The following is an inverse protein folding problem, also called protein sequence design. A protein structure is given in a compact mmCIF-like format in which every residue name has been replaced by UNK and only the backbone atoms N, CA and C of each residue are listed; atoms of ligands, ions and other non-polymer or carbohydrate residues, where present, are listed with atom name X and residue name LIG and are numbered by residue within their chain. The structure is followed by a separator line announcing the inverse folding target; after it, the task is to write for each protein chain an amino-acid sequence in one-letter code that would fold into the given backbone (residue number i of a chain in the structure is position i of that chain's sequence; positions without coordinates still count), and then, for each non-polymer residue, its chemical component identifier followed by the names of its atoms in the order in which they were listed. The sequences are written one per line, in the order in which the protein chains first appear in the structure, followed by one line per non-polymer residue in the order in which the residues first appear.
data_IF_216603397012
#
_entry.id   IF_216603397012
#
_cell.length_a   1.000
_cell.length_b   1.000
_cell.length_c   1.000
_cell.angle_alpha   90.00
_cell.angle_beta   90.00
_cell.angle_gamma   90.00
#
_symmetry.space_group_name_H-M   'P 1'
#
loop_
_entity.id
_entity.type
_entity.pdbx_description
1 polymer ?
#
# COMPACT_ATOMS: atom_id res chain seq x y z
N UNK A 1 -5.41 9.06 -0.40
CA UNK A 1 -5.53 10.45 0.13
C UNK A 1 -5.94 9.75 1.56
N UNK A 2 -5.45 10.28 2.55
CA UNK A 2 -5.53 9.57 3.91
C UNK A 2 -6.33 10.95 4.90
N UNK A 3 -7.13 10.96 5.14
CA UNK A 3 -7.90 12.75 5.50
C UNK A 3 -7.66 12.60 7.01
N UNK A 4 -7.80 13.89 7.90
CA UNK A 4 -7.21 13.92 9.48
C UNK A 4 -8.27 14.80 9.71
N UNK A 5 -8.70 14.93 11.05
CA UNK A 5 -10.12 15.33 11.20
C UNK A 5 -10.20 17.21 11.34
N UNK A 6 -8.93 17.50 11.35
CA UNK A 6 -8.66 19.02 11.14
C UNK A 6 -8.57 19.62 9.64
N UNK A 7 -8.97 18.72 8.87
CA UNK A 7 -9.00 19.51 6.87
C UNK A 7 -7.57 19.32 6.74
N UNK A 8 -7.03 18.91 7.09
CA UNK A 8 -5.30 18.35 6.50
C UNK A 8 -5.27 16.30 6.15
N UNK A 9 -4.51 16.25 5.17
CA UNK A 9 -4.35 14.68 4.90
C UNK A 9 -3.18 14.23 4.45
N UNK A 10 -2.74 12.90 4.69
CA UNK A 10 -1.90 12.94 4.64
C UNK A 10 -1.29 11.87 2.77
N UNK A 11 -0.75 12.21 2.28
CA UNK A 11 -0.53 11.46 1.18
C UNK A 11 0.84 10.36 0.65
N UNK A 12 1.15 9.42 -0.28
CA UNK A 12 2.79 9.36 -0.28
C UNK A 12 3.36 10.13 -1.32
N UNK A 13 4.27 10.27 -1.01
CA UNK A 13 5.10 11.19 -1.61
C UNK A 13 6.64 10.84 -1.92
N UNK A 14 7.62 11.55 -2.90
CA UNK A 14 8.92 11.09 -3.01
C UNK A 14 9.66 11.67 -2.64
N UNK A 15 11.19 11.54 -2.32
CA UNK A 15 12.54 12.13 -2.59
C UNK A 15 13.01 11.83 -3.74
N UNK A 16 13.98 12.66 -4.12
CA UNK A 16 14.52 12.58 -5.46
C UNK A 16 16.11 11.93 -5.20
N UNK A 17 16.92 11.40 -5.61
CA UNK A 17 18.53 11.13 -5.00
C UNK A 17 19.10 12.32 -4.54
N UNK A 18 19.02 13.50 -5.23
CA UNK A 18 19.42 14.72 -4.78
C UNK A 18 19.22 14.89 -3.55
N UNK A 19 18.10 15.04 -2.92
CA UNK A 19 17.79 14.76 -1.84
C UNK A 19 17.74 13.76 -0.74
N UNK A 20 18.20 12.49 -1.10
CA UNK A 20 18.89 11.65 -0.18
C UNK A 20 20.39 11.73 0.05
N UNK A 21 20.21 11.55 1.11
CA UNK A 21 22.28 11.48 1.45
C UNK A 21 22.55 10.64 1.29
N UNK A 22 23.91 10.71 1.14
CA UNK A 22 25.14 9.60 0.59
C UNK A 22 24.95 8.34 0.86
N UNK A 23 24.86 8.58 2.48
CA UNK A 23 25.11 7.36 3.25
C UNK A 23 24.45 6.44 3.21
N UNK A 24 22.49 6.66 2.45
CA UNK A 24 21.66 5.80 2.12
C UNK A 24 21.51 5.34 0.82
N UNK A 25 22.37 5.72 -0.11
CA UNK A 25 22.52 4.94 -1.51
C UNK A 25 23.55 3.94 -1.43
N UNK A 26 23.22 3.01 -2.40
CA UNK A 26 24.16 1.51 -2.51
C UNK A 26 25.04 2.06 -3.13
N UNK A 27 26.67 1.64 -1.84
CA UNK A 27 27.92 1.67 -2.50
C UNK A 27 27.97 1.50 -4.03
N UNK A 28 28.68 2.02 -4.28
CA UNK A 28 29.19 2.48 -5.92
C UNK A 28 28.37 3.41 -6.45
N UNK A 29 27.34 3.79 -6.03
CA UNK A 29 26.44 4.49 -6.90
C UNK A 29 26.56 6.02 -5.91
N UNK A 30 26.56 7.05 -6.69
CA UNK A 30 25.98 8.73 -6.37
C UNK A 30 24.47 9.25 -6.70
N UNK A 31 23.59 10.14 -6.12
CA UNK A 31 22.90 10.85 -6.65
C UNK A 31 22.71 10.99 -7.92
N UNK A 32 23.72 11.37 -8.85
CA UNK A 32 23.91 11.61 -9.90
C UNK A 32 23.70 10.53 -10.71
N UNK A 33 24.36 9.15 -10.40
CA UNK A 33 24.31 8.07 -11.39
C UNK A 33 23.36 7.33 -10.92
N UNK A 34 22.44 7.43 -10.04
CA UNK A 34 21.12 7.20 -9.80
C UNK A 34 19.67 7.89 -10.47
N UNK A 35 20.08 9.22 -10.40
CA UNK A 35 19.33 10.06 -11.47
C UNK A 35 19.44 9.51 -12.95
N UNK A 36 20.48 8.68 -13.31
CA UNK A 36 21.14 8.85 -15.07
C UNK A 36 20.44 7.11 -14.89
N UNK A 37 20.16 5.97 -13.65
CA UNK A 37 19.25 5.28 -14.14
C UNK A 37 17.99 5.04 -13.74
N UNK A 38 17.44 5.86 -13.10
CA UNK A 38 15.55 6.13 -12.96
C UNK A 38 15.43 7.31 -14.28
N UNK A 39 15.24 6.31 -14.73
CA UNK A 39 14.94 7.05 -16.09
C UNK A 39 13.38 7.38 -16.73
N UNK A 40 12.78 6.98 -15.51
CA UNK A 40 11.07 7.15 -16.10
C UNK A 40 10.38 8.12 -14.85
N UNK A 41 10.89 8.17 -13.82
CA UNK A 41 10.20 8.25 -12.32
C UNK A 41 10.28 9.53 -11.89
N UNK A 42 12.10 9.91 -12.04
CA UNK A 42 12.58 11.08 -10.93
C UNK A 42 12.92 10.92 -9.61
N UNK A 43 12.49 10.15 -8.90
CA UNK A 43 12.23 9.67 -7.75
C UNK A 43 13.18 8.62 -7.48
N UNK A 44 14.06 8.40 -5.86
CA UNK A 44 14.75 7.06 -5.13
C UNK A 44 13.85 6.48 -4.28
N UNK A 45 13.14 7.31 -3.10
CA UNK A 45 12.70 6.78 -2.41
C UNK A 45 11.26 7.71 -1.94
N UNK A 46 10.80 6.77 -1.30
CA UNK A 46 8.99 7.07 -0.54
C UNK A 46 9.22 8.09 0.68
N UNK A 47 8.36 9.06 0.70
CA UNK A 47 7.79 9.96 1.87
C UNK A 47 6.51 9.60 2.11
N UNK A 48 5.83 9.91 3.29
CA UNK A 48 4.69 10.27 3.55
C UNK A 48 4.27 12.11 3.73
N UNK A 49 3.79 12.54 3.39
CA UNK A 49 3.49 14.23 3.00
C UNK A 49 2.07 14.33 3.55
N UNK A 50 2.55 15.35 4.63
CA UNK A 50 0.93 15.86 5.36
C UNK A 50 1.08 17.44 4.29
N UNK A 51 -0.09 17.51 3.84
CA UNK A 51 -0.88 18.74 3.03
C UNK A 51 -1.90 19.27 3.93
N UNK A 52 -2.27 20.57 3.72
CA UNK A 52 -3.45 21.25 3.84
C UNK A 52 -4.49 21.24 3.05
N UNK A 53 -6.05 21.69 3.14
CA UNK A 53 -6.54 21.59 2.05
C UNK A 53 -6.61 22.36 0.80
N UNK A 54 -5.20 23.24 0.63
CA UNK A 54 -5.19 24.01 -0.52
C UNK A 54 -3.82 24.00 -0.65
N UNK A 55 -3.89 22.41 -0.80
CA UNK A 55 -2.71 21.59 -1.56
C UNK A 55 -0.76 22.30 -0.98
N UNK A 56 -0.67 22.81 0.12
CA UNK A 56 0.47 22.98 0.68
C UNK A 56 1.25 21.89 1.64
N UNK A 57 2.25 21.75 1.29
CA UNK A 57 3.10 20.86 2.04
C UNK A 57 3.69 20.79 3.91
N UNK A 58 2.80 20.90 4.41
CA UNK A 58 3.14 21.10 5.91
C UNK A 58 4.11 20.27 6.22
N UNK A 59 4.67 19.18 6.42
CA UNK A 59 5.58 18.11 6.02
C UNK A 59 5.88 17.02 5.99
N UNK A 60 7.05 16.66 5.54
CA UNK A 60 7.31 15.87 4.61
C UNK A 60 8.12 14.62 5.49
N UNK A 61 8.15 13.17 5.31
CA UNK A 61 8.39 12.23 6.17
C UNK A 61 9.27 11.55 5.33
N UNK A 62 10.57 11.08 5.32
CA UNK A 62 11.53 9.78 5.06
C UNK A 62 11.07 8.97 5.32
N UNK A 63 10.72 7.58 4.42
CA UNK A 63 10.29 6.42 5.00
C UNK A 63 11.73 5.71 4.85
N UNK A 64 12.65 5.75 4.05
CA UNK A 64 13.91 5.27 4.19
C UNK A 64 14.94 5.68 5.00
N UNK A 65 14.73 6.68 5.82
CA UNK A 65 15.10 7.29 6.90
C UNK A 65 15.13 6.37 8.01
N UNK A 66 13.83 6.14 8.17
CA UNK A 66 12.43 5.73 9.06
C UNK A 66 14.13 3.88 8.97
N UNK A 67 13.67 3.35 8.57
CA UNK A 67 14.05 2.01 7.52
C UNK A 67 15.35 2.10 8.89
N UNK A 68 16.72 2.89 8.37
CA UNK A 68 17.91 3.22 7.98
C UNK A 68 18.19 3.79 9.54
N UNK A 69 17.59 4.81 10.18
CA UNK A 69 17.88 5.09 11.72
C UNK A 69 17.55 3.75 12.61
N UNK A 70 16.61 2.96 12.00
CA UNK A 70 15.88 1.54 12.40
C UNK A 70 17.02 -0.01 12.65
N UNK A 71 18.38 0.19 11.69
CA UNK A 71 18.79 -0.16 11.21
C UNK A 71 18.63 -2.24 10.77
N UNK A 72 17.43 -1.77 9.84
CA UNK A 72 16.82 -2.45 8.60
C UNK A 72 16.88 -2.19 7.21
N UNK A 73 18.56 -2.01 7.09
CA UNK A 73 18.70 -1.62 5.80
C UNK A 73 19.49 -3.09 4.93
N UNK A 74 19.37 -4.24 5.87
CA UNK A 74 19.51 -5.29 5.63
C UNK A 74 18.34 -6.25 4.53
N UNK A 75 17.02 -5.56 5.61
CA UNK A 75 15.45 -5.82 4.59
C UNK A 75 15.09 -5.32 3.02
N UNK A 76 16.46 -3.91 2.92
CA UNK A 76 16.15 -3.69 1.68
C UNK A 76 16.64 -4.65 0.28
N UNK A 77 17.40 -5.18 0.57
CA UNK A 77 18.17 -6.08 -0.03
C UNK A 77 17.99 -7.77 -0.15
N UNK A 78 16.61 -7.88 -0.02
CA UNK A 78 15.92 -9.33 0.08
C UNK A 78 15.80 -9.99 -0.86
N UNK A 79 15.48 -9.12 -2.09
CA UNK A 79 14.69 -9.79 -3.03
C UNK A 79 15.93 -10.49 -4.27
N UNK A 80 16.27 -11.44 -4.79
CA UNK A 80 17.12 -11.28 -5.52
C UNK A 80 17.23 -10.87 -6.74
N UNK A 81 16.48 -10.38 -7.20
CA UNK A 81 16.26 -8.95 -7.78
C UNK A 81 16.53 -7.56 -7.53
N UNK A 82 17.44 -6.73 -7.66
CA UNK A 82 17.71 -5.58 -6.43
C UNK A 82 17.15 -4.48 -7.39
N UNK A 83 15.93 -3.70 -6.85
CA UNK A 83 15.89 -2.81 -7.19
C UNK A 83 16.71 -1.50 -6.67
N UNK A 84 17.62 -1.00 -7.32
CA UNK A 84 18.58 -0.06 -6.69
C UNK A 84 18.05 1.13 -7.15
N UNK A 85 17.15 1.32 -7.69
CA UNK A 85 16.16 2.90 -8.34
C UNK A 85 15.21 3.19 -7.46
N UNK A 86 14.33 1.72 -6.15
CA UNK A 86 13.61 1.73 -5.96
C UNK A 86 13.48 0.90 -4.88
N UNK A 87 13.84 1.83 -3.27
CA UNK A 87 14.26 1.29 -2.57
C UNK A 87 13.50 0.19 -1.83
N UNK A 88 12.38 1.25 -1.60
CA UNK A 88 11.14 0.96 -0.68
C UNK A 88 9.64 0.92 -1.14
N UNK A 89 9.28 0.92 -2.28
CA UNK A 89 8.12 0.97 -3.11
C UNK A 89 6.68 0.73 -2.17
N UNK A 90 6.94 1.94 -1.23
CA UNK A 90 5.35 2.51 -0.81
C UNK A 90 4.26 2.12 -1.51
N UNK A 91 3.25 1.48 -1.52
CA UNK A 91 2.03 0.94 -1.98
C UNK A 91 0.79 1.58 -1.87
N UNK A 92 0.65 2.07 -0.25
CA UNK A 92 -0.34 2.70 0.45
C UNK A 92 0.15 3.32 1.46
N UNK A 93 -0.72 4.00 2.38
CA UNK A 93 -0.49 4.54 3.71
C UNK A 93 -2.15 4.28 4.08
N UNK A 94 -1.81 4.43 5.81
CA UNK A 94 -3.20 4.25 6.37
C UNK A 94 -3.14 5.22 7.77
N UNK A 95 -3.97 5.79 8.57
CA UNK A 95 -4.12 6.30 9.49
C UNK A 95 -4.26 5.36 10.66
N UNK A 96 -3.45 4.97 11.58
CA UNK A 96 -3.63 4.51 12.69
C UNK A 96 -4.53 4.78 13.13
N UNK A 97 -5.72 4.00 13.69
CA UNK A 97 -7.10 3.86 14.13
C UNK A 97 -6.89 3.80 16.09
N UNK A 98 -7.54 3.81 16.88
CA UNK A 98 -7.39 3.48 18.15
C UNK A 98 -7.76 1.97 18.78
N UNK A 99 -8.56 1.39 18.01
CA UNK A 99 -8.41 -0.09 18.08
C UNK A 99 -7.40 -0.66 17.04
N UNK A 100 -6.73 -0.41 15.97
CA UNK A 100 -5.16 -0.90 16.01
C UNK A 100 -3.72 -0.30 16.97
N UNK A 101 -4.09 0.67 17.44
CA UNK A 101 -2.76 0.98 18.41
C UNK A 101 -3.29 0.20 19.91
N UNK A 102 -4.46 -0.17 20.05
CA UNK A 102 -4.61 -0.72 21.24
C UNK A 102 -4.20 -2.60 20.97
N UNK A 103 -3.78 -2.99 20.13
CA UNK A 103 -3.08 -3.56 19.58
C UNK A 103 -1.67 -4.15 19.45
N UNK A 104 -0.63 -2.74 19.53
CA UNK A 104 0.32 -2.78 19.36
C UNK A 104 1.06 -2.18 19.94
N UNK A 105 1.84 -2.56 21.25
CA UNK A 105 2.53 -1.91 22.23
C UNK A 105 3.82 -1.08 21.35
N UNK A 106 3.15 0.51 21.94
CA UNK A 106 4.55 1.72 21.43
C UNK A 106 3.38 2.50 20.49
N UNK A 107 2.74 2.18 19.69
CA UNK A 107 1.99 2.41 18.65
C UNK A 107 0.85 3.47 19.36
N UNK A 108 0.91 4.88 18.64
CA UNK A 108 -0.31 5.85 18.73
C UNK A 108 -1.33 6.02 18.21
N UNK A 109 -2.90 6.63 18.43
CA UNK A 109 -3.87 6.36 17.14
C UNK A 109 -3.41 7.67 16.37
N UNK A 110 -3.55 8.01 15.29
CA UNK A 110 -3.26 8.81 13.93
C UNK A 110 -1.54 8.57 13.56
N UNK A 111 -0.83 7.60 14.05
CA UNK A 111 0.24 7.71 13.83
C UNK A 111 0.18 6.54 12.11
N UNK A 112 0.98 6.77 11.21
CA UNK A 112 0.93 6.50 9.64
C UNK A 112 1.22 4.75 9.37
N UNK A 113 0.82 4.12 9.28
CA UNK A 113 0.68 2.56 8.87
C UNK A 113 1.10 2.38 7.13
N UNK A 114 2.29 2.12 6.78
CA UNK A 114 2.49 2.20 5.52
C UNK A 114 3.17 0.80 4.76
N UNK A 115 2.80 0.60 3.41
CA UNK A 115 3.05 -0.50 3.36
C UNK A 115 4.21 -0.96 2.20
N UNK A 116 5.40 -1.02 2.61
CA UNK A 116 6.35 -1.48 2.15
C UNK A 116 6.19 -2.41 0.68
N UNK A 117 6.12 -3.18 -0.49
CA UNK A 117 6.17 -3.77 -1.03
C UNK A 117 7.36 -4.15 -1.67
N UNK A 118 8.53 -3.68 -1.52
CA UNK A 118 9.77 -4.25 -2.11
C UNK A 118 10.01 -4.46 -0.79
N UNK A 119 10.17 -4.72 0.62
CA UNK A 119 10.40 -5.20 1.61
C UNK A 119 9.68 -6.51 2.03
N UNK A 120 8.13 -6.31 1.53
CA UNK A 120 6.81 -7.13 1.60
C UNK A 120 6.71 -7.25 3.54
N UNK A 121 6.15 -5.97 3.91
CA UNK A 121 6.57 -5.42 5.45
C UNK A 121 5.25 -4.27 5.09
N UNK A 122 4.82 -4.64 6.66
CA UNK A 122 4.08 -3.48 6.79
C UNK A 122 4.80 -2.78 7.80
N UNK A 123 4.30 -1.45 7.95
CA UNK A 123 5.53 -0.46 9.92
C UNK A 123 4.58 0.52 9.39
N UNK A 124 4.74 0.92 10.80
CA UNK A 124 4.00 2.03 11.15
C UNK A 124 5.03 3.09 11.72
N UNK A 125 5.10 4.25 11.44
CA UNK A 125 5.68 5.51 11.44
C UNK A 125 4.83 6.42 12.58
N UNK A 126 5.59 7.14 13.40
CA UNK A 126 5.48 7.89 14.39
C UNK A 126 5.13 9.65 13.71
N UNK A 127 3.88 9.83 13.24
CA UNK A 127 3.36 10.84 12.33
C UNK A 127 4.62 12.28 12.52
N UNK A 128 4.74 12.53 14.18
CA UNK A 128 5.50 13.31 14.43
C UNK A 128 6.96 13.55 14.05
N UNK A 129 7.53 13.08 14.63
CA UNK A 129 9.37 12.34 14.28
C UNK A 129 9.28 11.97 12.95
N UNK A 130 8.57 10.97 12.37
CA UNK A 130 8.85 10.35 11.13
C UNK A 130 9.69 8.84 11.78
N UNK A 131 10.05 8.35 12.58
CA UNK A 131 10.98 7.47 13.73
C UNK A 131 9.71 6.40 13.72
N UNK A 132 10.20 5.01 13.14
CA UNK A 132 9.72 3.95 13.10
C UNK A 132 9.61 2.84 14.74
N UNK A 133 8.09 3.10 14.91
CA UNK A 133 7.50 2.35 16.37
C UNK A 133 7.16 0.96 16.00
N UNK A 134 6.88 0.76 14.70
CA UNK A 134 6.49 -0.61 14.78
C UNK A 134 6.75 -1.31 13.09
N UNK A 135 7.23 -2.65 12.97
CA UNK A 135 7.04 -3.20 11.60
C UNK A 135 6.97 -5.23 12.09
N UNK A 136 6.32 -5.49 10.68
CA UNK A 136 5.74 -6.38 10.37
C UNK A 136 6.93 -7.16 8.83
N UNK A 137 7.38 -8.14 8.56
CA UNK A 137 7.74 -8.49 7.20
C UNK A 137 7.03 -10.05 7.55
N UNK A 138 5.80 -9.83 6.37
CA UNK A 138 5.22 -11.42 5.93
C UNK A 138 3.98 -11.70 6.76
N UNK A 139 3.64 -12.67 6.97
CA UNK A 139 3.95 -13.47 5.39
C UNK A 139 3.27 -12.96 3.99
N UNK A 140 2.95 -12.35 4.10
CA UNK A 140 2.25 -12.08 2.91
C UNK A 140 3.90 -11.35 1.86
N UNK A 141 3.15 -11.49 -0.01
CA UNK A 141 4.12 -11.43 -0.55
C UNK A 141 4.05 -9.90 -1.73
N UNK A 142 4.66 -9.34 -1.58
CA UNK A 142 4.57 -7.87 -2.79
C UNK A 142 3.21 -7.58 -2.50
N UNK A 143 2.68 -6.78 -0.84
CA UNK A 143 1.21 -6.47 -0.59
C UNK A 143 0.79 -5.32 -1.05
N UNK A 144 0.02 -4.35 -1.47
CA UNK A 144 -0.74 -3.64 -1.55
C UNK A 144 -1.50 -2.65 -0.53
N UNK A 145 -2.16 -2.13 -0.63
CA UNK A 145 -3.76 -1.94 0.38
C UNK A 145 -3.75 -2.72 1.45
N UNK A 146 -3.22 -2.14 2.45
CA UNK A 146 -3.46 -2.87 3.62
C UNK A 146 -4.79 -1.88 4.46
N UNK A 147 -5.66 -2.34 4.94
CA UNK A 147 -6.64 -1.75 5.23
C UNK A 147 -6.89 -1.98 6.74
N UNK A 148 -7.16 -1.18 7.44
CA UNK A 148 -7.38 -1.06 9.28
C UNK A 148 -8.87 -1.38 9.43
N UNK A 149 -9.40 -2.34 9.99
CA UNK A 149 -10.47 -2.75 10.23
C UNK A 149 -10.94 -2.54 11.69
N UNK A 150 -12.27 -2.40 11.08
CA UNK A 150 -12.95 -1.91 12.94
C UNK A 150 -12.56 -2.21 14.15
N UNK A 151 -11.98 -3.78 14.14
CA UNK A 151 -11.84 -3.97 15.36
C UNK A 151 -10.34 -4.24 15.59
N UNK A 152 -9.06 -3.46 14.27
CA UNK A 152 -8.21 -2.88 14.69
C UNK A 152 -7.36 -3.95 14.31
N UNK A 153 -8.14 -5.33 13.55
CA UNK A 153 -7.24 -6.58 12.96
C UNK A 153 -6.62 -5.32 11.36
N UNK A 154 -5.74 -5.82 10.67
CA UNK A 154 -5.32 -5.32 9.32
C UNK A 154 -5.94 -6.34 7.89
N UNK A 155 -6.30 -5.78 7.26
CA UNK A 155 -7.30 -6.81 6.15
C UNK A 155 -5.35 -6.53 5.00
N UNK A 156 -4.87 -7.48 4.12
CA UNK A 156 -4.08 -7.02 3.09
C UNK A 156 -4.35 -7.52 2.00
N UNK A 157 -4.10 -6.89 1.20
CA UNK A 157 -4.07 -7.59 -0.83
C UNK A 157 -2.77 -7.70 -0.82
N UNK A 158 -2.17 -9.22 -0.75
CA UNK A 158 -1.49 -10.40 -0.81
C UNK A 158 -1.35 -10.46 -2.52
N UNK A 159 -0.29 -9.86 -3.10
CA UNK A 159 -0.23 -10.21 -4.61
C UNK A 159 -0.17 -11.66 -5.35
N UNK A 160 1.18 -11.99 -4.29
CA UNK A 160 1.78 -13.25 -4.03
C UNK A 160 2.63 -13.29 -5.98
N UNK A 161 3.31 -12.15 -5.91
CA UNK A 161 4.05 -12.34 -7.65
C UNK A 161 4.73 -13.11 -7.65
N UNK A 162 4.97 -14.12 -8.89
CA UNK A 162 5.08 -15.30 -9.19
C UNK A 162 6.97 -15.46 -9.40
N UNK A 163 7.35 -14.13 -9.79
CA UNK A 163 9.03 -14.00 -9.59
C UNK A 163 9.69 -13.92 -8.51
N UNK A 164 9.21 -14.12 -7.09
CA UNK A 164 9.92 -14.05 -5.95
C UNK A 164 9.40 -14.85 -4.85
N UNK A 165 8.24 -15.52 -5.29
CA UNK A 165 7.71 -16.79 -4.57
C UNK A 165 7.60 -18.15 -4.88
N UNK A 166 7.38 -18.77 -4.31
CA UNK A 166 6.76 -20.44 -4.57
C UNK A 166 5.77 -20.31 -5.43
N UNK A 167 5.75 -21.45 -5.82
CA UNK A 167 4.46 -21.46 -7.01
C UNK A 167 2.93 -21.66 -6.12
N UNK A 168 2.53 -20.81 -5.44
CA UNK A 168 1.19 -20.63 -5.12
C UNK A 168 0.77 -19.50 -5.66
N UNK A 169 -0.28 -20.23 -6.39
CA UNK A 169 -1.16 -19.43 -7.49
C UNK A 169 -2.45 -18.07 -6.92
N UNK A 170 -2.73 -17.17 -7.85
CA UNK A 170 -3.64 -16.40 -7.51
C UNK A 170 -3.12 -15.23 -6.64
N UNK A 171 -3.78 -13.57 -6.38
CA UNK A 171 -3.75 -13.25 -5.09
C UNK A 171 -4.77 -13.67 -4.03
N UNK A 172 -4.25 -12.93 -2.68
CA UNK A 172 -5.32 -13.07 -1.69
C UNK A 172 -5.45 -11.57 -0.86
N UNK A 173 -6.81 -11.77 -0.39
CA UNK A 173 -7.20 -10.68 0.58
C UNK A 173 -6.73 -11.68 2.31
N UNK A 174 -6.02 -10.84 2.86
CA UNK A 174 -5.38 -11.71 3.93
C UNK A 174 -5.75 -11.16 5.24
N UNK A 175 -6.30 -11.68 6.68
CA UNK A 175 -6.61 -10.59 7.57
C UNK A 175 -5.57 -10.92 8.52
N UNK A 176 -4.65 -10.21 9.49
CA UNK A 176 -3.47 -10.01 9.77
C UNK A 176 -4.05 -9.56 11.40
N UNK A 177 -3.63 -10.03 12.84
CA UNK A 177 -4.43 -9.37 13.96
C UNK A 177 -2.58 -9.22 14.90
N UNK A 178 -2.33 -8.24 14.52
CA UNK A 178 -0.30 -7.70 15.43
C UNK A 178 -0.82 -8.27 16.73
N UNK A 179 -1.78 -8.32 17.65
CA UNK A 179 -1.80 -8.90 18.69
C UNK A 179 -1.56 -10.57 18.89
N UNK A 180 -2.09 -10.82 17.82
CA UNK A 180 -1.72 -12.71 18.43
C UNK A 180 -1.06 -13.27 17.13
N UNK A 181 -0.28 -12.19 16.08
CA UNK A 181 0.28 -12.56 15.05
C UNK A 181 -0.11 -13.38 14.04
N UNK A 182 -1.35 -13.51 14.02
CA UNK A 182 -2.44 -14.62 13.53
C UNK A 182 -2.51 -13.95 11.94
N UNK A 183 -2.30 -14.59 10.83
CA UNK A 183 -2.54 -14.45 9.82
C UNK A 183 -3.60 -15.49 8.71
N UNK A 184 -5.10 -14.69 8.56
CA UNK A 184 -6.12 -15.98 7.97
C UNK A 184 -6.06 -15.20 6.14
N UNK A 185 -6.33 -16.54 5.23
CA UNK A 185 -6.90 -16.01 3.89
C UNK A 185 -8.59 -15.37 4.31
N UNK A 186 -8.74 -14.46 4.11
CA UNK A 186 -10.82 -14.35 3.91
C UNK A 186 -10.58 -14.22 3.06
N UNK A 187 -10.15 -13.87 1.37
CA UNK A 187 -10.34 -14.14 -0.04
C UNK A 187 -9.76 -14.75 -0.40
N UNK A 188 -9.29 -15.56 -1.24
CA UNK A 188 -10.65 -16.32 -1.56
C UNK A 188 -10.74 -17.84 -1.13
N UNK A 189 -11.74 -18.51 -0.81
CA UNK A 189 -12.33 -19.58 -0.21
C UNK A 189 -11.74 -20.67 -0.42
N UNK A 190 -11.94 -20.86 -1.43
CA UNK A 190 -11.20 -21.58 -2.22
C UNK A 190 -10.66 -21.36 -3.68
N UNK A 191 -10.10 -22.99 -4.77
CA UNK A 191 -9.46 -22.55 -5.79
C UNK A 191 -10.66 -22.18 -7.01
N UNK A 192 -12.06 -22.39 -6.80
CA UNK A 192 -13.09 -22.14 -7.67
C UNK A 192 -13.28 -19.77 -7.43
N UNK A 193 -12.78 -19.91 -6.39
CA UNK A 193 -13.02 -18.09 -6.46
C UNK A 193 -11.63 -17.65 -6.52
N UNK A 194 -10.30 -18.33 -6.89
CA UNK A 194 -9.21 -17.63 -7.00
C UNK A 194 -9.19 -16.64 -8.06
N UNK A 195 -8.55 -15.73 -7.75
CA UNK A 195 -8.34 -14.14 -8.76
C UNK A 195 -6.64 -13.94 -8.93
N UNK A 196 -5.83 -13.53 -9.75
CA UNK A 196 -4.61 -13.06 -9.75
C UNK A 196 -4.51 -11.34 -10.34
N UNK A 197 -3.57 -10.92 -9.85
CA UNK A 197 -2.97 -9.62 -10.21
C UNK A 197 -1.48 -9.59 -9.41
N UNK A 198 -0.14 -9.69 -10.15
CA UNK A 198 0.79 -9.90 -9.50
C UNK A 198 1.29 -8.45 -8.99
N UNK A 199 0.77 -7.48 -9.24
CA UNK A 199 0.46 -6.10 -8.46
C UNK A 199 -0.27 -5.09 -8.78
N UNK A 200 -0.55 -4.07 -8.00
CA UNK A 200 -1.20 -3.26 -7.89
C UNK A 200 -2.42 -3.98 -7.41
N UNK A 201 -3.42 -3.62 -7.28
CA UNK A 201 -5.09 -3.99 -6.77
C UNK A 201 -5.35 -3.38 -5.17
N UNK A 202 -6.56 -3.62 -5.36
CA UNK A 202 -6.94 -2.91 -3.95
C UNK A 202 -8.69 -3.51 -3.70
N UNK A 203 -8.91 -3.57 -2.61
CA UNK A 203 -10.04 -3.88 -2.01
C UNK A 203 -10.78 -3.07 -1.46
N UNK A 204 -12.02 -3.24 -0.79
CA UNK A 204 -12.69 -2.52 0.40
C UNK A 204 -13.34 -3.62 0.98
N UNK A 205 -13.73 -3.89 2.14
CA UNK A 205 -14.71 -4.69 3.02
C UNK A 205 -15.91 -3.06 3.53
N UNK A 206 -16.99 -3.90 2.84
CA UNK A 206 -18.27 -2.86 2.70
C UNK A 206 -18.87 -3.17 4.36
N UNK A 207 -19.35 -2.20 4.61
CA UNK A 207 -20.54 -2.89 6.04
C UNK A 207 -21.29 -4.41 6.18
N UNK A 208 -21.37 -4.65 4.79
CA UNK A 208 -22.33 -5.55 5.45
C UNK A 208 -21.27 -6.85 5.13
N UNK A 209 -20.30 -6.69 5.30
CA UNK A 209 -18.75 -7.94 5.42
C UNK A 209 -18.96 -8.07 3.63
N UNK A 210 -19.20 -7.46 2.28
CA UNK A 210 -18.80 -7.96 1.33
C UNK A 210 -17.45 -7.25 0.77
N UNK A 211 -17.01 -7.73 0.38
CA UNK A 211 -15.37 -7.23 -0.58
C UNK A 211 -15.70 -6.53 -1.61
N UNK A 212 -15.36 -5.38 -2.18
CA UNK A 212 -14.94 -4.97 -3.79
C UNK A 212 -13.70 -5.02 -3.98
N UNK A 213 -13.54 -5.98 -5.05
CA UNK A 213 -12.34 -6.17 -5.18
C UNK A 213 -11.69 -5.92 -6.78
N UNK A 214 -10.34 -5.11 -7.15
CA UNK A 214 -9.65 -4.20 -8.33
C UNK A 214 -8.73 -5.28 -8.55
N UNK A 215 -8.95 -6.07 -9.67
CA UNK A 215 -8.19 -7.21 -10.27
C UNK A 215 -7.90 -6.24 -11.46
N UNK A 216 -6.44 -5.68 -11.11
CA UNK A 216 -5.81 -4.81 -11.76
C UNK A 216 -5.43 -5.22 -12.90
N UNK A 217 -4.64 -6.77 -13.16
CA UNK A 217 -4.46 -6.66 -15.02
C UNK A 217 -5.27 -7.59 -15.10
N UNK A 218 -6.44 -7.65 -15.17
CA UNK A 218 -7.19 -8.52 -15.49
C UNK A 218 -8.50 -7.52 -16.11
N UNK A 219 -8.17 -6.49 -15.74
CA UNK A 219 -9.24 -5.54 -16.22
C UNK A 219 -10.85 -5.42 -15.44
N UNK A 220 -10.58 -6.21 -14.24
CA UNK A 220 -11.50 -6.77 -13.47
C UNK A 220 -12.01 -5.91 -12.38
N UNK A 221 -13.19 -5.30 -11.76
CA UNK A 221 -13.60 -5.14 -10.41
C UNK A 221 -14.56 -6.09 -9.96
N UNK A 222 -14.18 -6.79 -9.33
CA UNK A 222 -15.77 -7.79 -8.80
C UNK A 222 -16.18 -7.47 -6.97
N UNK A 223 -17.45 -8.02 -6.80
CA UNK A 223 -17.75 -7.65 -5.07
C UNK A 223 -17.84 -8.82 -5.08
N UNK A 224 -17.63 -9.16 -3.92
CA UNK A 224 -17.67 -10.69 -3.43
C UNK A 224 -18.53 -10.72 -1.59
N UNK A 225 -19.62 -12.13 -1.61
CA UNK A 225 -19.56 -12.09 -0.54
C UNK A 225 -18.68 -12.86 0.99
N UNK A 226 -19.42 -12.69 1.79
CA UNK A 226 -18.33 -13.19 2.98
C UNK A 226 -18.06 -14.73 2.73
N UNK A 227 -19.11 -15.30 1.82
CA UNK A 227 -18.56 -16.55 1.61
C UNK A 227 -18.10 -17.06 0.26
N UNK A 228 -17.48 -16.35 -0.32
CA UNK A 228 -16.95 -15.79 -1.64
C UNK A 228 -17.84 -15.77 -2.65
N UNK A 229 -19.16 -16.15 -2.44
CA UNK A 229 -19.78 -15.77 -3.82
C UNK A 229 -19.42 -14.53 -4.80
N UNK A 230 -19.46 -14.17 -5.99
CA UNK A 230 -19.44 -12.80 -6.68
C UNK A 230 -20.63 -12.85 -6.86
N UNK A 231 -20.92 -11.66 -6.40
CA UNK A 231 -22.50 -11.01 -6.56
C UNK A 231 -23.04 -9.64 -7.71
N UNK A 232 -21.72 -9.05 -8.05
CA UNK A 232 -21.39 -8.08 -9.26
C UNK A 232 -19.95 -8.57 -9.85
N UNK A 233 -19.90 -8.05 -10.97
CA UNK A 233 -18.40 -7.81 -11.75
C UNK A 233 -18.57 -6.90 -12.93
N UNK A 234 -17.63 -6.09 -13.18
CA UNK A 234 -17.50 -5.45 -13.95
C UNK A 234 -16.22 -5.63 -15.03
N UNK A 235 -16.03 -5.70 -16.24
CA UNK A 235 -14.52 -5.85 -16.86
C UNK A 235 -15.01 -5.10 -18.23
N UNK A 236 -13.35 -4.66 -18.26
CA UNK A 236 -13.42 -3.75 -19.28
C UNK A 236 -12.84 -4.69 -20.69
N UNK A 237 -13.67 -4.20 -21.74
CA UNK A 237 -13.01 -5.28 -23.29
C UNK A 237 -11.39 -5.07 -23.22
N UNK A 238 -10.92 -6.53 -24.03
CA UNK A 238 -9.82 -6.33 -24.01
C UNK A 238 -9.40 -7.12 -25.46
N UNK A 239 -8.69 -7.12 -26.34
CA UNK A 239 -8.27 -8.00 -27.09
C UNK A 239 -7.07 -8.46 -27.50
N UNK A 240 -6.44 -8.80 -28.73
CA UNK A 240 -5.12 -8.99 -28.72
C UNK A 240 -4.16 -8.03 -29.07
N UNK A 241 -4.78 -6.75 -29.50
CA UNK A 241 -4.24 -5.63 -29.60
C UNK A 241 -4.56 -4.34 -28.28
N UNK A 242 -5.37 -5.12 -27.25
CA UNK A 242 -5.53 -3.68 -26.70
C UNK A 242 -5.41 -4.44 -25.06
N UNK A 243 -4.61 -4.66 -24.04
CA UNK A 243 -4.44 -4.23 -22.60
C UNK A 243 -5.46 -3.62 -21.78
N UNK A 244 -6.40 -4.49 -20.83
CA UNK A 244 -7.18 -3.86 -19.87
C UNK A 244 -6.60 -3.46 -18.42
N UNK A 245 -6.85 -2.38 -17.72
CA UNK A 245 -6.49 -2.32 -16.38
C UNK A 245 -7.51 -1.57 -15.91
N UNK A 246 -7.59 -1.93 -14.61
CA UNK A 246 -8.14 -1.03 -13.63
C UNK A 246 -7.24 -0.89 -12.34
N UNK A 247 -6.70 0.61 -12.10
CA UNK A 247 -5.46 0.82 -11.33
C UNK A 247 -6.36 1.10 -9.90
N UNK A 248 -7.40 1.53 -9.96
CA UNK A 248 -8.35 1.86 -8.73
C UNK A 248 -10.26 1.19 -8.64
N UNK A 249 -10.52 1.19 -8.01
CA UNK A 249 -11.90 0.65 -7.48
C UNK A 249 -12.48 0.82 -6.22
N UNK A 250 -13.60 1.87 -6.44
CA UNK A 250 -14.10 2.26 -4.58
C UNK A 250 -15.57 2.18 -5.01
N UNK A 251 -16.43 1.42 -3.61
CA UNK A 251 -17.66 1.74 -3.52
C UNK A 251 -17.76 3.24 -2.61
N UNK A 252 -18.75 4.21 -3.17
CA UNK A 252 -18.66 5.34 -2.79
C UNK A 252 -20.36 5.13 -1.98
N UNK A 253 -20.78 5.77 -0.80
CA UNK A 253 -22.43 5.83 -0.64
C UNK A 253 -22.88 6.91 -1.97
N UNK A 254 -24.33 6.73 -1.48
CA UNK A 254 -25.46 7.25 -2.52
C UNK A 254 -25.60 8.83 -2.73
N UNK A 255 -25.21 9.46 -1.26
CA UNK A 255 -24.90 10.67 -1.64
C UNK A 255 -23.74 10.97 -2.12
N UNK A 256 -22.44 10.47 -2.24
CA UNK A 256 -21.34 10.78 -2.86
C UNK A 256 -20.95 12.09 -3.64
N UNK A 257 -21.88 12.47 -4.72
CA UNK A 257 -22.46 12.91 -5.63
C UNK A 257 -23.35 14.22 -5.65
N UNK A 258 -23.84 14.22 -4.17
CA UNK A 258 -25.14 15.06 -3.76
C UNK A 258 -24.51 16.55 -4.37
N UNK A 259 -23.20 17.00 -3.52
CA UNK A 259 -22.55 18.47 -3.67
C UNK A 259 -22.21 18.76 -4.83
N UNK A 260 -22.32 18.03 -6.29
CA UNK A 260 -21.72 17.83 -7.72
C UNK A 260 -20.26 17.10 -7.96
N UNK A 261 -19.88 17.20 -9.12
CA UNK A 261 -18.64 16.36 -9.31
C UNK A 261 -17.77 17.59 -9.05
N UNK A 262 -16.66 17.33 -8.49
CA UNK A 262 -15.53 18.23 -8.12
C UNK A 262 -15.04 19.19 -9.94
N UNK A 263 -14.94 20.17 -9.90
CA UNK A 263 -14.50 20.81 -11.75
C UNK A 263 -13.52 21.63 -11.09
N UNK A 264 -11.89 21.83 -11.73
CA UNK A 264 -11.23 22.29 -11.79
C UNK A 264 -12.21 23.97 -12.24
N UNK A 265 -11.60 24.72 -11.51
CA UNK A 265 -11.27 26.22 -11.91
C UNK A 265 -11.07 26.32 -13.23
N UNK A 266 -11.55 26.54 -14.08
CA UNK A 266 -10.99 27.02 -15.58
C UNK A 266 -10.08 28.36 -15.15
#
# INVERSE_FOLDING_TARGET
MTPVNDGTFWIPGQFTPDETPAGWVPQGTTPRTLNDKIETDYYYHDAVVLMDGNGRTLKKLSVLKAIVDAGLEGALYQSMVETTSDATHLNDIGIVTAPLAARIEGVKPGDILVSLRAMNMLAILDKDTGALEWHKQGPWLRQHDPDIMPDGTIEIFNNRNPLIGWQHPGSQILRYDPATENTAVVFPKGRADAFETDTMGVHQTMANGNRLITETRAGRIFEVTPSGEVVWDYRLPYDEDYAAMFTFGMHVPDDYFDKGIPRCSS
#
